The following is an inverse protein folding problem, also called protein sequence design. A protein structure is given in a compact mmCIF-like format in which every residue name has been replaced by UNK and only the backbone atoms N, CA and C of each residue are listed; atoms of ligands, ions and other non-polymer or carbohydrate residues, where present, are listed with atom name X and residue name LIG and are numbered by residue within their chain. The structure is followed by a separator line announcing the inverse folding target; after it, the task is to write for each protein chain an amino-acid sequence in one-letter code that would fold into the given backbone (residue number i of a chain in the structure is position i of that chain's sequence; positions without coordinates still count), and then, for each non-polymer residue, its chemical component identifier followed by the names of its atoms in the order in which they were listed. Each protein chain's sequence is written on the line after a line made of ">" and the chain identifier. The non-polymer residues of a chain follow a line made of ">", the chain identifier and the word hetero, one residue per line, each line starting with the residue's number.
data_IF_771240021259
#
_entry.id   IF_771240021259
#
_cell.length_a   1.000
_cell.length_b   1.000
_cell.length_c   1.000
_cell.angle_alpha   90.00
_cell.angle_beta   90.00
_cell.angle_gamma   90.00
#
_symmetry.space_group_name_H-M   'P 1'
#
loop_
_entity.id
_entity.type
_entity.pdbx_description
1 polymer ?
#
# COMPACT_ATOMS: atom_id res chain seq x y z
N UNK A 1 0.11 -21.01 -8.24
CA UNK A 1 0.71 -20.41 -6.27
C UNK A 1 -0.21 -18.96 -5.75
N UNK A 2 -0.70 -18.76 -5.27
CA UNK A 2 -1.25 -17.97 -4.57
C UNK A 2 0.17 -16.85 -4.93
N UNK A 3 1.21 -16.41 -4.90
CA UNK A 3 1.97 -15.55 -4.57
C UNK A 3 2.35 -14.75 -5.89
N UNK A 4 1.91 -15.19 -6.93
CA UNK A 4 2.13 -15.00 -8.62
C UNK A 4 1.05 -14.09 -8.81
N UNK A 5 1.28 -12.91 -9.45
CA UNK A 5 0.28 -12.07 -10.62
C UNK A 5 0.18 -12.42 -11.50
N UNK A 6 -0.81 -12.55 -12.26
CA UNK A 6 -0.88 -13.31 -13.88
C UNK A 6 -0.69 -11.82 -14.34
N UNK A 7 0.05 -11.37 -14.71
CA UNK A 7 0.01 -10.32 -15.57
C UNK A 7 -0.52 -9.96 -16.45
N UNK A 8 -0.96 -11.11 -17.52
CA UNK A 8 -1.99 -11.05 -18.94
C UNK A 8 -3.74 -10.47 -17.71
N UNK A 9 -3.54 -10.93 -16.79
CA UNK A 9 -4.98 -11.04 -16.83
C UNK A 9 -4.77 -9.53 -15.75
N UNK A 10 -4.12 -9.12 -15.17
CA UNK A 10 -3.94 -8.02 -14.73
C UNK A 10 -3.76 -6.79 -15.48
N UNK A 11 -3.09 -7.01 -17.05
CA UNK A 11 -3.37 -6.03 -17.96
C UNK A 11 -4.24 -5.73 -18.79
N UNK A 12 -5.29 -6.90 -18.47
CA UNK A 12 -6.95 -6.57 -19.39
C UNK A 12 -7.35 -5.87 -18.28
N UNK A 13 -7.55 -5.95 -16.78
CA UNK A 13 -8.10 -5.11 -15.79
C UNK A 13 -7.38 -4.13 -15.91
N UNK A 14 -6.31 -3.53 -15.74
CA UNK A 14 -5.79 -2.42 -16.10
C UNK A 14 -6.15 -1.34 -17.35
N UNK A 15 -6.28 -2.11 -18.39
CA UNK A 15 -6.95 -1.76 -20.05
C UNK A 15 -8.64 -1.03 -19.76
N UNK A 16 -9.31 -2.44 -19.04
CA UNK A 16 -10.87 -1.99 -18.49
C UNK A 16 -10.90 -1.06 -17.41
N UNK A 17 -10.03 -0.67 -16.66
CA UNK A 17 -9.93 0.49 -15.72
C UNK A 17 -9.43 1.59 -15.91
N UNK A 18 -9.07 1.78 -17.38
CA UNK A 18 -8.70 3.57 -17.71
C UNK A 18 -10.42 4.67 -17.87
N UNK A 19 -9.30 5.82 -17.44
CA UNK A 19 -10.74 6.40 -17.31
C UNK A 19 -11.20 5.96 -15.42
N UNK A 20 -11.06 5.20 -15.12
CA UNK A 20 -12.17 4.76 -14.02
C UNK A 20 -10.71 5.14 -12.83
N UNK A 21 -11.22 4.82 -11.55
CA UNK A 21 -10.80 5.06 -10.09
C UNK A 21 -10.82 3.93 -9.87
N UNK A 22 -10.63 3.30 -10.19
CA UNK A 22 -10.01 1.26 -9.41
C UNK A 22 -8.59 1.34 -8.81
N UNK A 23 -9.29 1.00 -7.51
CA UNK A 23 -7.66 0.51 -6.62
C UNK A 23 -7.81 -0.39 -6.19
N UNK A 24 -6.72 -1.25 -5.86
CA UNK A 24 -6.52 -2.41 -4.96
C UNK A 24 -5.57 -2.20 -4.06
N UNK A 25 -5.19 -3.28 -3.27
CA UNK A 25 -4.07 -3.37 -2.50
C UNK A 25 -3.24 -4.73 -2.44
N UNK A 26 -2.06 -4.98 -2.54
CA UNK A 26 -1.49 -6.55 -2.52
C UNK A 26 -0.51 -6.80 -1.19
N UNK A 27 0.22 -7.62 -0.75
CA UNK A 27 0.82 -8.12 -0.27
C UNK A 27 1.94 -8.96 -0.96
N UNK A 28 1.83 -9.16 -2.56
CA UNK A 28 2.31 -10.10 -3.23
C UNK A 28 3.89 -10.00 -3.05
N UNK A 29 4.70 -10.85 -3.26
CA UNK A 29 6.43 -10.82 -3.01
C UNK A 29 6.67 -9.38 -4.26
N UNK A 30 7.35 -8.28 -3.64
CA UNK A 30 7.90 -7.65 -4.56
C UNK A 30 9.65 -7.21 -4.04
N UNK A 31 10.00 -7.41 -2.98
CA UNK A 31 11.48 -7.77 -2.43
C UNK A 31 12.23 -8.74 -2.42
N UNK A 32 13.23 -8.31 -2.88
CA UNK A 32 14.51 -9.38 -3.37
C UNK A 32 14.09 -10.32 -2.50
N UNK A 33 14.43 -10.49 -1.14
CA UNK A 33 14.63 -11.23 0.26
C UNK A 33 13.09 -12.34 0.43
N UNK A 34 11.98 -11.79 -0.06
CA UNK A 34 10.87 -12.93 -0.42
C UNK A 34 10.91 -13.79 -1.22
N UNK A 35 10.44 -14.69 -0.65
CA UNK A 35 10.42 -15.83 -1.73
C UNK A 35 9.13 -15.64 -2.54
N UNK A 36 9.12 -15.93 -3.74
CA UNK A 36 8.35 -16.43 -4.71
C UNK A 36 8.30 -15.26 -5.95
N UNK A 37 7.43 -15.16 -7.13
CA UNK A 37 7.79 -14.38 -8.18
C UNK A 37 7.75 -13.23 -8.26
N UNK A 38 8.92 -12.26 -7.61
CA UNK A 38 9.40 -11.01 -7.21
C UNK A 38 9.53 -10.66 -8.02
N UNK A 39 10.19 -10.38 -9.02
CA UNK A 39 10.34 -9.99 -10.56
C UNK A 39 9.18 -9.97 -11.47
N UNK A 40 8.47 -10.73 -11.35
CA UNK A 40 7.10 -10.93 -12.33
C UNK A 40 5.86 -10.10 -11.44
N UNK A 41 5.47 -9.77 -10.43
CA UNK A 41 4.91 -9.22 -9.81
C UNK A 41 5.71 -7.78 -9.85
N UNK A 42 6.72 -7.51 -9.85
CA UNK A 42 7.18 -5.87 -9.58
C UNK A 42 6.82 -5.36 -11.11
N UNK A 43 6.89 -5.97 -12.22
CA UNK A 43 6.86 -5.92 -13.81
C UNK A 43 5.27 -5.45 -13.59
N UNK A 44 4.44 -6.58 -13.55
CA UNK A 44 2.85 -6.53 -13.46
C UNK A 44 2.51 -5.64 -12.75
N UNK A 45 2.84 -5.00 -11.64
CA UNK A 45 2.53 -4.36 -10.35
C UNK A 45 2.62 -2.65 -11.16
N UNK A 46 3.90 -2.79 -11.85
CA UNK A 46 3.97 -1.59 -11.81
C UNK A 46 3.91 -0.98 -13.31
N UNK A 47 3.65 -2.33 -14.26
CA UNK A 47 2.53 -1.59 -15.61
C UNK A 47 0.93 -1.22 -15.54
N UNK A 48 0.76 -1.94 -14.32
CA UNK A 48 -1.34 -1.97 -14.03
C UNK A 48 -0.71 -0.10 -13.47
N UNK A 49 -0.12 -0.06 -12.87
CA UNK A 49 0.23 1.73 -11.93
C UNK A 49 0.26 2.54 -12.93
N UNK A 50 1.67 2.23 -14.32
CA UNK A 50 1.49 3.13 -15.03
C UNK A 50 0.10 3.33 -16.03
N UNK A 51 -0.41 2.33 -15.99
CA UNK A 51 -1.74 2.49 -16.96
C UNK A 51 -2.93 3.33 -16.34
N UNK A 52 -2.67 3.39 -15.11
CA UNK A 52 -3.87 4.35 -13.90
C UNK A 52 -5.01 3.55 -13.31
N UNK A 53 -4.53 2.01 -13.20
CA UNK A 53 -5.04 1.00 -12.34
C UNK A 53 -4.18 0.85 -11.15
N UNK A 54 -4.77 1.38 -10.00
CA UNK A 54 -4.03 1.77 -8.76
C UNK A 54 -3.58 0.33 -7.70
N UNK A 55 -2.65 0.15 -8.05
CA UNK A 55 -1.80 -1.14 -6.72
C UNK A 55 -1.45 -0.56 -5.55
N UNK A 56 -2.17 -0.32 -4.17
CA UNK A 56 -1.46 0.35 -3.42
C UNK A 56 -0.47 -1.31 -2.66
N UNK A 57 0.88 -1.08 -2.79
CA UNK A 57 1.89 -1.54 -1.88
C UNK A 57 1.63 -2.02 -0.49
N UNK A 58 0.95 -2.86 0.07
CA UNK A 58 0.51 -2.63 1.44
C UNK A 58 1.91 -3.51 2.55
N UNK A 59 2.55 -2.52 3.15
CA UNK A 59 3.20 -3.00 4.23
C UNK A 59 3.07 -3.16 5.69
N UNK A 60 3.77 -3.69 6.36
CA UNK A 60 3.58 -4.32 7.61
C UNK A 60 3.90 -3.37 8.85
N UNK A 61 4.45 -2.25 8.15
CA UNK A 61 4.95 -1.34 9.63
C UNK A 61 5.91 -0.38 8.61
N UNK A 62 6.19 1.22 9.16
CA UNK A 62 7.20 1.92 8.80
C UNK A 62 8.49 1.77 7.35
N UNK A 63 9.26 1.10 7.82
CA UNK A 63 10.46 0.20 7.78
C UNK A 63 9.85 -0.24 6.61
N UNK A 64 8.99 -1.39 6.59
CA UNK A 64 8.65 -2.24 5.19
C UNK A 64 8.09 -1.56 4.37
N UNK A 65 7.43 -0.02 4.79
CA UNK A 65 6.91 0.92 3.78
C UNK A 65 7.76 2.01 3.28
N UNK A 66 9.14 1.97 3.69
CA UNK A 66 10.11 2.58 2.96
C UNK A 66 11.07 1.45 2.27
N UNK A 67 11.00 0.62 2.53
CA UNK A 67 11.59 -0.68 1.19
C UNK A 67 10.48 -0.60 0.53
N UNK A 68 9.53 -0.74 0.30
CA UNK A 68 8.20 -0.21 -0.76
C UNK A 68 7.95 0.43 -1.50
N UNK A 69 8.53 1.54 -0.67
CA UNK A 69 8.33 2.78 -1.69
C UNK A 69 9.69 3.39 -2.54
N UNK A 70 10.97 2.69 -2.15
CA UNK A 70 12.09 2.75 -2.85
C UNK A 70 12.07 2.08 -3.94
N UNK A 71 10.89 1.40 -4.44
CA UNK A 71 10.60 0.40 -5.30
C UNK A 71 10.18 0.96 -6.76
N UNK A 72 9.42 2.49 -6.58
CA UNK A 72 8.96 2.97 -7.55
C UNK A 72 7.84 2.56 -8.28
N UNK A 73 7.70 1.58 -7.84
CA UNK A 73 6.40 0.44 -8.79
C UNK A 73 4.92 0.68 -8.39
N UNK A 74 4.99 1.70 -7.17
CA UNK A 74 3.33 2.10 -6.75
C UNK A 74 3.28 2.94 -6.02
N UNK A 75 1.78 3.41 -5.15
CA UNK A 75 1.88 3.81 -3.89
C UNK A 75 1.93 3.13 -2.95
N UNK A 76 2.48 3.57 -1.96
CA UNK A 76 2.42 2.80 -0.62
C UNK A 76 1.45 2.70 0.56
N UNK A 77 0.82 2.09 1.21
CA UNK A 77 -0.05 1.86 2.50
C UNK A 77 0.97 0.94 3.69
N UNK A 78 0.25 1.79 4.44
CA UNK A 78 0.98 1.08 5.95
C UNK A 78 0.27 0.68 6.88
N UNK A 79 0.62 0.30 7.79
CA UNK A 79 -0.10 -0.47 9.46
C UNK A 79 0.31 0.54 10.49
N UNK A 80 -0.32 1.52 10.83
CA UNK A 80 0.61 1.84 12.18
C UNK A 80 1.18 1.26 13.09
N UNK A 81 2.25 1.60 13.63
CA UNK A 81 2.69 1.25 15.25
C UNK A 81 1.73 1.56 16.02
N UNK A 82 0.95 0.66 17.34
CA UNK A 82 -0.12 0.39 18.06
C UNK A 82 0.59 2.31 19.14
N UNK A 83 -0.37 3.12 19.28
CA UNK A 83 -0.44 4.39 19.83
C UNK A 83 -0.33 5.34 18.72
N UNK A 84 0.21 4.91 17.40
CA UNK A 84 0.39 6.08 16.28
C UNK A 84 -1.32 6.42 15.72
N UNK A 85 -1.31 7.42 16.00
CA UNK A 85 -2.61 7.86 15.53
C UNK A 85 -3.17 9.34 14.62
N UNK A 86 -1.97 9.81 14.77
CA UNK A 86 -1.78 10.92 13.70
C UNK A 86 -0.60 11.18 13.18
N UNK A 87 -0.57 12.34 11.74
CA UNK A 87 0.43 12.36 10.54
C UNK A 87 1.36 12.25 11.18
N UNK A 88 2.81 11.16 10.43
CA UNK A 88 3.55 10.54 11.04
C UNK A 88 4.72 10.86 9.82
N UNK A 89 6.02 10.14 9.99
CA UNK A 89 7.02 10.12 9.01
C UNK A 89 7.86 8.56 9.68
N UNK A 90 8.32 8.26 8.14
CA UNK A 90 8.84 6.71 8.20
C UNK A 90 10.16 6.95 8.47
N UNK A 91 11.31 6.27 8.90
CA UNK A 91 12.53 6.09 9.18
C UNK A 91 13.44 6.85 8.26
N UNK A 92 13.14 6.69 6.85
CA UNK A 92 13.95 7.39 5.68
C UNK A 92 13.00 8.69 5.61
N UNK A 93 12.08 9.38 6.59
CA UNK A 93 11.78 10.73 5.96
C UNK A 93 10.36 10.97 5.75
N UNK A 94 9.79 10.07 4.76
CA UNK A 94 8.85 9.63 4.18
C UNK A 94 7.56 10.00 4.99
N UNK A 95 7.00 11.11 4.54
CA UNK A 95 5.61 11.84 5.36
C UNK A 95 4.34 10.36 5.18
N UNK A 96 3.69 10.18 6.17
CA UNK A 96 2.88 9.17 6.47
C UNK A 96 1.35 9.94 6.52
N UNK A 97 0.33 9.92 6.18
CA UNK A 97 -1.09 10.58 6.16
C UNK A 97 -1.83 9.64 6.80
N UNK A 98 -2.52 10.01 8.33
CA UNK A 98 -3.59 8.94 8.13
C UNK A 98 -4.56 8.65 7.68
N UNK A 99 -5.03 7.51 7.64
CA UNK A 99 -6.11 7.37 6.53
C UNK A 99 -7.45 8.65 6.83
N UNK A 100 -7.92 9.37 6.57
CA UNK A 100 -8.59 10.32 6.60
C UNK A 100 -10.12 9.69 7.10
N UNK A 101 -10.38 8.86 6.36
CA UNK A 101 -11.33 8.13 6.85
C UNK A 101 -11.42 7.53 8.15
N UNK A 102 -10.04 7.65 8.92
CA UNK A 102 -10.77 6.86 10.49
C UNK A 102 -10.07 7.97 11.37
N UNK A 103 -9.75 9.04 10.98
CA UNK A 103 -9.80 10.32 11.96
C UNK A 103 -10.98 11.49 11.36
N UNK A 104 -11.57 11.56 10.40
CA UNK A 104 -12.78 12.71 10.11
C UNK A 104 -14.34 12.11 10.32
N UNK A 105 -14.84 12.49 10.57
CA UNK A 105 -16.37 11.75 11.03
C UNK A 105 -16.63 13.01 9.03
N UNK A 106 -17.78 12.00 8.78
CA UNK A 106 -18.22 12.01 7.61
C UNK A 106 -17.73 11.64 6.33
N UNK A 107 -15.88 11.26 6.45
CA UNK A 107 -15.24 10.82 5.60
C UNK A 107 -14.91 9.20 5.14
N UNK A 108 -15.76 8.82 4.27
CA UNK A 108 -15.23 7.56 3.68
C UNK A 108 -14.08 7.12 2.81
N UNK A 109 -13.95 5.61 2.38
CA UNK A 109 -12.97 5.93 1.24
C UNK A 109 -13.80 5.73 -0.03
N UNK A 110 -14.93 5.91 -0.41
CA UNK A 110 -15.33 6.64 -1.48
C UNK A 110 -15.39 8.13 -1.74
N UNK A 111 -15.83 8.89 -0.11
CA UNK A 111 -15.52 10.13 -0.71
C UNK A 111 -14.34 10.57 -0.54
N UNK A 112 -13.39 10.27 0.14
CA UNK A 112 -11.92 10.59 -0.20
C UNK A 112 -11.20 9.81 -0.96
N UNK A 113 -11.19 9.25 -1.40
CA UNK A 113 -10.56 8.14 -2.83
C UNK A 113 -8.60 8.81 -2.73
N UNK A 114 -8.19 8.95 -1.45
CA UNK A 114 -6.48 9.35 -1.94
C UNK A 114 -5.99 7.90 -2.11
N UNK A 115 -6.68 6.51 -1.91
CA UNK A 115 -6.18 4.99 -2.23
C UNK A 115 -5.84 4.82 -3.77
N UNK A 116 -7.04 6.08 -4.64
CA UNK A 116 -7.22 5.85 -5.93
C UNK A 116 -6.46 6.92 -6.41
N UNK A 117 -5.50 7.27 -5.74
CA UNK A 117 -4.19 8.46 -6.30
C UNK A 117 -2.89 7.90 -6.37
N UNK A 118 -2.68 7.20 -7.98
CA UNK A 118 -1.44 6.63 -7.77
C UNK A 118 -0.75 7.64 -7.98
N UNK A 119 -0.61 9.29 -8.01
CA UNK A 119 0.45 10.29 -8.11
C UNK A 119 0.56 10.97 -6.50
N UNK A 120 0.34 10.26 -5.58
CA UNK A 120 0.49 11.09 -4.14
C UNK A 120 1.34 10.92 -3.54
N UNK A 121 1.84 12.05 -2.86
CA UNK A 121 3.81 11.92 -2.27
C UNK A 121 3.73 11.35 -0.83
N UNK A 122 2.48 11.03 -0.46
CA UNK A 122 2.35 10.40 1.15
C UNK A 122 2.25 8.55 0.99
N UNK A 123 2.55 8.31 2.02
CA UNK A 123 2.52 7.03 2.40
C UNK A 123 0.76 7.67 3.20
N UNK A 124 0.00 6.43 2.96
CA UNK A 124 -1.53 6.09 3.87
C UNK A 124 -1.13 4.99 4.60
N UNK A 125 -1.30 5.77 6.20
CA UNK A 125 -1.19 4.75 7.35
C UNK A 125 -2.96 5.06 7.77
N UNK A 126 -2.78 3.49 8.07
CA UNK A 126 -3.67 2.58 8.90
C UNK A 126 -3.65 2.51 10.08
N UNK A 127 -4.43 2.92 11.18
CA UNK A 127 -4.55 2.38 12.52
C UNK A 127 -5.06 1.04 12.69
N UNK A 128 -4.30 0.68 13.85
CA UNK A 128 -4.82 -1.06 13.68
C UNK A 128 -5.85 -0.84 14.71
N UNK A 129 -7.05 -2.05 14.25
CA UNK A 129 -8.14 -1.80 14.73
C UNK A 129 -8.79 -3.37 15.54
N UNK A 130 -9.34 -3.43 15.65
CA UNK A 130 -10.10 -4.99 16.68
C UNK A 130 -9.22 -5.69 17.60
N UNK A 131 -9.76 -6.85 18.20
CA UNK A 131 -9.17 -7.65 18.66
C UNK A 131 -7.68 -7.72 18.77
N UNK A 132 -7.01 -7.66 17.30
CA UNK A 132 -5.58 -7.94 17.07
C UNK A 132 -4.63 -7.22 16.89
N UNK A 133 -5.35 -5.61 17.78
CA UNK A 133 -4.61 -4.56 17.22
C UNK A 133 -3.30 -3.97 17.80
N UNK A 134 -3.27 -5.27 18.89
CA UNK A 134 -2.09 -5.55 19.96
C UNK A 134 -0.75 -6.01 18.92
N UNK A 135 -1.74 -7.15 18.15
CA UNK A 135 -0.59 -7.69 17.60
C UNK A 135 0.12 -7.23 16.06
N UNK A 136 -0.68 -6.80 15.41
CA UNK A 136 -0.47 -6.06 14.18
C UNK A 136 0.11 -4.71 14.65
N UNK A 137 -0.28 -4.08 15.42
CA UNK A 137 0.65 -2.81 16.27
C UNK A 137 2.41 -3.39 16.28
N UNK A 138 2.07 -4.30 17.33
CA UNK A 138 3.35 -4.58 17.48
C UNK A 138 4.49 -4.88 16.31
N UNK A 139 3.92 -5.58 15.32
CA UNK A 139 4.21 -6.09 14.22
C UNK A 139 4.29 -4.51 13.10
N UNK A 140 3.95 -3.90 13.10
CA UNK A 140 4.37 -2.59 12.93
C UNK A 140 5.60 -1.95 13.09
N UNK A 141 5.78 -1.73 14.54
CA UNK A 141 6.74 -1.16 15.52
C UNK A 141 7.91 -1.92 15.83
N UNK A 142 8.50 -3.35 15.32
CA UNK A 142 9.27 -4.18 15.71
C UNK A 142 10.36 -4.01 14.05
N UNK A 143 11.47 -3.34 14.97
CA UNK A 143 12.38 -3.85 13.94
C UNK A 143 12.93 -4.89 13.10
N UNK A 144 12.84 -3.53 11.53
CA UNK A 144 13.04 -4.98 10.11
C UNK A 144 14.19 -3.54 9.52
#
# INVERSE_FOLDING_TARGET
>A
DNNNVDGVLLDKLATANIGRRGFTYTHKPVLDEQTGPVENNRRAIGAANRKGFVINLSANGLNHADKLAALNIGPVVTILPAGIEENTETPDGRKVVVCPAQKRDGVTCSTCGLCSRGNRSVIVGFIPHGASKKHVGKLAGVNS
#
